data_IF_403593093004
#
_entry.id   IF_403593093004
#
_cell.length_a   1.000
_cell.length_b   1.000
_cell.length_c   1.000
_cell.angle_alpha   90.00
_cell.angle_beta   90.00
_cell.angle_gamma   90.00
#
_symmetry.space_group_name_H-M   'P 1'
#
loop_
_entity.id
_entity.type
_entity.pdbx_description
1 polymer ?
#
# COMPACT_ATOMS: atom_id res chain seq x y z
N UNK A 1 -7.27 1.92 -44.04
CA UNK A 1 -5.65 1.34 -44.20
C UNK A 1 -4.87 2.67 -43.56
N UNK A 2 -4.49 1.80 -42.01
CA UNK A 2 -3.73 0.65 -41.48
C UNK A 2 -2.62 0.77 -40.57
N UNK A 3 -3.31 1.14 -39.09
CA UNK A 3 -2.22 0.81 -38.13
C UNK A 3 -0.80 1.41 -38.11
N UNK A 4 -0.50 1.63 -37.12
CA UNK A 4 0.63 1.19 -36.41
C UNK A 4 1.27 1.99 -34.93
N UNK A 5 0.47 1.97 -33.89
CA UNK A 5 1.13 1.96 -32.55
C UNK A 5 2.06 0.85 -32.47
N UNK A 6 3.33 1.37 -32.17
CA UNK A 6 4.01 0.75 -31.36
C UNK A 6 5.34 1.74 -31.09
N UNK A 7 6.16 1.63 -30.01
CA UNK A 7 6.73 0.70 -28.99
C UNK A 7 6.81 1.46 -27.64
N UNK A 8 6.18 1.36 -26.54
CA UNK A 8 6.39 1.77 -25.41
C UNK A 8 7.24 0.02 -24.72
N UNK A 9 8.35 -0.37 -24.85
CA UNK A 9 9.09 -1.67 -24.08
C UNK A 9 8.76 -1.61 -22.76
N UNK A 10 8.23 -2.40 -21.97
CA UNK A 10 8.86 -2.30 -20.09
C UNK A 10 10.29 -3.20 -20.34
N UNK A 11 11.15 -2.55 -20.01
CA UNK A 11 12.17 -3.73 -19.63
C UNK A 11 12.04 -3.85 -18.28
N UNK A 12 11.69 -5.28 -17.94
CA UNK A 12 11.95 -6.11 -16.58
C UNK A 12 11.21 -7.14 -16.66
N UNK A 13 11.87 -8.02 -17.28
CA UNK A 13 12.01 -9.91 -16.92
C UNK A 13 12.93 -10.43 -15.63
N UNK A 14 11.40 -9.89 -14.78
CA UNK A 14 12.14 -10.84 -13.16
C UNK A 14 11.42 -11.84 -13.34
N UNK A 15 13.08 -13.01 -13.47
CA UNK A 15 13.00 -14.52 -13.24
C UNK A 15 12.85 -14.94 -12.10
N UNK A 16 11.68 -15.27 -11.22
CA UNK A 16 11.63 -15.73 -9.93
C UNK A 16 12.30 -17.49 -10.05
N UNK A 17 13.39 -17.26 -9.51
CA UNK A 17 14.05 -18.43 -9.06
C UNK A 17 13.51 -19.19 -7.54
N UNK A 18 13.74 -20.22 -7.42
CA UNK A 18 12.71 -21.20 -6.28
C UNK A 18 13.91 -21.02 -4.93
N UNK A 19 12.89 -20.27 -3.90
CA UNK A 19 13.66 -20.11 -2.41
C UNK A 19 13.96 -22.09 -1.74
N UNK A 20 14.87 -21.88 -1.40
CA UNK A 20 15.21 -23.04 -0.63
C UNK A 20 14.71 -22.69 0.64
N UNK A 21 13.67 -23.72 1.42
CA UNK A 21 13.70 -23.86 2.83
C UNK A 21 14.66 -23.84 3.90
N UNK A 22 14.83 -23.15 4.90
CA UNK A 22 15.56 -23.20 6.11
C UNK A 22 15.25 -22.32 7.06
N UNK A 23 14.51 -22.93 7.94
CA UNK A 23 14.35 -22.37 9.25
C UNK A 23 15.54 -22.12 10.03
N UNK A 24 15.98 -21.04 10.46
CA UNK A 24 16.81 -20.60 11.23
C UNK A 24 16.31 -19.40 12.18
N UNK A 25 16.31 -20.21 13.79
CA UNK A 25 15.85 -19.39 14.85
C UNK A 25 16.43 -18.52 15.32
N UNK A 26 15.58 -16.86 15.17
CA UNK A 26 16.21 -15.88 15.74
C UNK A 26 16.16 -15.35 17.30
N UNK A 27 16.86 -15.37 17.85
CA UNK A 27 17.12 -15.31 19.47
C UNK A 27 16.73 -13.73 18.99
N UNK A 28 16.22 -13.47 20.00
CA UNK A 28 15.34 -11.79 20.00
C UNK A 28 16.67 -11.27 21.37
N UNK A 29 17.59 -9.88 21.00
CA UNK A 29 17.70 -9.70 22.00
C UNK A 29 17.37 -8.12 22.35
N UNK A 30 16.75 -8.39 23.96
CA UNK A 30 15.76 -6.95 24.45
C UNK A 30 16.62 -5.74 24.97
N UNK A 31 16.80 -5.14 24.15
CA UNK A 31 17.16 -4.05 25.08
C UNK A 31 15.95 -3.56 26.49
N UNK A 32 16.89 -3.18 27.42
CA UNK A 32 15.71 -2.64 28.33
C UNK A 32 15.35 -1.09 28.15
N UNK A 33 14.00 -0.93 27.77
CA UNK A 33 13.33 0.29 27.79
C UNK A 33 12.60 0.24 29.48
N UNK A 34 13.37 1.59 30.53
CA UNK A 34 12.79 1.92 30.90
C UNK A 34 11.90 3.31 31.18
N UNK A 35 10.30 2.75 31.54
CA UNK A 35 9.68 3.68 31.66
C UNK A 35 8.43 2.84 32.55
N UNK A 36 7.85 3.52 34.06
CA UNK A 36 7.24 3.48 35.15
C UNK A 36 5.96 3.60 34.75
N UNK A 37 5.13 2.39 34.15
CA UNK A 37 3.21 3.34 34.56
C UNK A 37 2.50 1.48 34.24
N UNK A 38 2.18 1.13 35.26
CA UNK A 38 0.69 0.35 35.47
C UNK A 38 1.06 -1.49 34.81
N UNK A 39 1.28 -1.82 36.29
CA UNK A 39 0.92 -3.30 36.65
C UNK A 39 -0.77 -3.49 36.86
N UNK A 40 -1.25 -4.52 36.09
CA UNK A 40 -2.58 -5.25 36.48
C UNK A 40 -2.53 -7.02 35.80
N UNK A 41 -2.56 -7.88 36.34
CA UNK A 41 -2.50 -9.18 35.17
C UNK A 41 -3.92 -9.79 35.73
N UNK A 42 -4.64 -9.75 34.59
CA UNK A 42 -5.22 -10.64 34.11
C UNK A 42 -5.08 -12.14 33.89
N UNK A 43 -5.90 -12.77 34.83
CA UNK A 43 -5.22 -14.34 35.23
C UNK A 43 -5.53 -15.23 33.82
N UNK A 44 -4.83 -15.97 33.78
CA UNK A 44 -4.70 -17.10 32.43
C UNK A 44 -5.78 -18.37 33.15
N UNK A 45 -6.74 -18.65 32.58
CA UNK A 45 -7.04 -20.05 33.01
C UNK A 45 -6.93 -20.95 31.63
N UNK A 46 -5.90 -21.96 31.49
CA UNK A 46 -5.72 -22.77 30.78
C UNK A 46 -6.29 -23.83 31.54
N UNK A 47 -7.01 -24.95 30.91
CA UNK A 47 -7.45 -26.16 30.89
C UNK A 47 -7.64 -27.10 29.98
N UNK A 48 -6.51 -27.99 30.27
CA UNK A 48 -6.32 -29.06 29.80
C UNK A 48 -7.76 -29.72 29.43
N UNK A 49 -7.22 -30.40 28.23
CA UNK A 49 -8.16 -32.13 28.07
C UNK A 49 -7.55 -32.56 26.91
N UNK A 50 -6.93 -33.48 27.27
CA UNK A 50 -6.06 -34.81 26.09
C UNK A 50 -7.62 -35.68 25.24
N UNK A 51 -7.00 -36.36 24.17
CA UNK A 51 -7.35 -36.79 23.07
C UNK A 51 -8.44 -37.98 23.35
N UNK A 52 -9.22 -38.31 22.11
CA UNK A 52 -9.56 -39.60 22.13
C UNK A 52 -9.71 -39.65 20.98
N UNK A 53 -9.50 -40.84 20.33
CA UNK A 53 -10.22 -41.45 18.72
C UNK A 53 -9.97 -42.52 18.96
N UNK A 54 -10.74 -43.46 18.30
CA UNK A 54 -12.23 -43.69 17.29
C UNK A 54 -12.70 -44.66 17.13
N UNK A 55 -14.27 -44.45 16.46
CA UNK A 55 -15.37 -45.36 16.39
C UNK A 55 -15.73 -45.53 15.23
N UNK A 56 -15.32 -46.34 14.12
CA UNK A 56 -15.79 -46.87 12.85
C UNK A 56 -17.44 -46.88 12.76
N UNK A 57 -18.04 -46.52 12.13
CA UNK A 57 -19.17 -46.79 11.40
C UNK A 57 -19.72 -46.28 10.07
N UNK A 58 -19.51 -47.06 9.34
CA UNK A 58 -19.98 -46.79 7.67
C UNK A 58 -21.32 -47.01 7.23
N UNK A 59 -21.75 -45.91 6.50
CA UNK A 59 -22.98 -46.37 5.92
C UNK A 59 -22.51 -45.47 4.50
N UNK A 60 -22.56 -45.81 3.40
CA UNK A 60 -23.48 -45.43 1.91
C UNK A 60 -22.75 -44.03 1.45
N UNK A 61 -21.97 -44.22 0.35
CA UNK A 61 -21.45 -43.79 -0.54
C UNK A 61 -22.83 -43.16 -1.18
N UNK A 62 -23.42 -41.44 -1.44
CA UNK A 62 -24.44 -41.18 -2.39
C UNK A 62 -23.43 -40.30 -3.06
N UNK A 63 -23.18 -40.77 -4.25
CA UNK A 63 -22.30 -40.12 -5.55
C UNK A 63 -23.58 -39.25 -6.04
N UNK A 64 -23.54 -37.81 -5.66
CA UNK A 64 -24.35 -36.78 -6.47
C UNK A 64 -23.12 -36.07 -6.78
N UNK A 65 -23.06 -35.98 -8.21
CA UNK A 65 -22.40 -34.74 -8.87
C UNK A 65 -22.95 -33.33 -8.14
N UNK A 66 -22.09 -32.71 -7.06
CA UNK A 66 -22.08 -31.81 -6.96
C UNK A 66 -21.09 -30.98 -7.59
N UNK A 67 -21.90 -30.19 -8.78
CA UNK A 67 -20.85 -29.51 -9.38
C UNK A 67 -21.17 -27.99 -8.85
N UNK A 68 -19.92 -27.66 -7.57
CA UNK A 68 -19.82 -26.92 -6.74
C UNK A 68 -20.47 -25.63 -7.33
N UNK A 69 -22.07 -24.93 -7.30
CA UNK A 69 -21.55 -24.09 -7.83
C UNK A 69 -21.11 -22.74 -8.15
N UNK A 70 -20.58 -22.39 -9.43
CA UNK A 70 -20.03 -21.50 -9.72
C UNK A 70 -20.16 -20.29 -9.05
N UNK A 71 -18.81 -20.09 -8.04
CA UNK A 71 -18.58 -19.04 -6.94
C UNK A 71 -19.74 -17.86 -7.61
N UNK A 72 -20.89 -17.74 -6.65
CA UNK A 72 -21.30 -16.50 -7.18
C UNK A 72 -20.41 -14.86 -7.02
N UNK A 73 -20.54 -14.46 -7.84
CA UNK A 73 -18.81 -13.50 -7.89
C UNK A 73 -19.83 -12.38 -7.32
N UNK A 74 -19.47 -12.11 -5.89
CA UNK A 74 -19.70 -10.89 -4.99
C UNK A 74 -19.69 -9.78 -6.04
N UNK A 75 -20.37 -9.20 -6.51
CA UNK A 75 -20.26 -7.65 -6.89
C UNK A 75 -19.48 -6.77 -5.69
N UNK A 76 -18.54 -6.02 -6.64
CA UNK A 76 -18.16 -5.22 -5.56
C UNK A 76 -18.71 -3.88 -5.69
N UNK A 77 -19.14 -3.20 -5.08
CA UNK A 77 -19.47 -1.75 -5.13
C UNK A 77 -18.50 -0.90 -4.18
N UNK A 78 -18.09 0.37 -4.96
CA UNK A 78 -17.55 1.44 -4.66
C UNK A 78 -17.62 3.02 -4.52
N UNK A 79 -18.05 3.91 -3.57
CA UNK A 79 -18.07 5.15 -3.48
C UNK A 79 -17.32 6.01 -4.81
N UNK A 80 -17.97 6.26 -5.49
CA UNK A 80 -16.91 7.33 -6.51
C UNK A 80 -17.25 8.65 -6.54
N UNK A 81 -16.17 9.32 -5.98
CA UNK A 81 -16.19 10.64 -5.39
C UNK A 81 -16.41 11.27 -6.50
N UNK A 82 -16.11 11.06 -8.01
CA UNK A 82 -16.24 11.95 -9.04
C UNK A 82 -17.75 11.94 -9.29
N UNK A 83 -18.70 10.75 -9.74
CA UNK A 83 -20.16 10.85 -9.66
C UNK A 83 -20.61 11.12 -8.53
N UNK A 84 -20.16 10.58 -7.38
CA UNK A 84 -20.82 10.97 -6.16
C UNK A 84 -22.12 10.10 -5.70
N UNK A 85 -21.72 8.74 -6.36
CA UNK A 85 -22.66 7.53 -6.27
C UNK A 85 -21.58 6.15 -6.06
N UNK A 86 -22.63 5.16 -5.45
CA UNK A 86 -22.00 3.84 -5.57
C UNK A 86 -21.76 3.17 -6.63
N UNK A 87 -21.07 2.47 -7.63
CA UNK A 87 -20.69 2.04 -8.96
C UNK A 87 -20.46 1.01 -8.86
N UNK A 88 -20.58 -0.15 -9.49
CA UNK A 88 -19.77 -1.29 -9.79
C UNK A 88 -18.74 -1.30 -10.00
N UNK A 89 -17.59 -1.53 -9.24
CA UNK A 89 -16.00 -1.88 -9.48
C UNK A 89 -15.89 -2.42 -10.60
N UNK A 90 -15.52 -1.91 -11.54
CA UNK A 90 -14.47 -2.65 -12.57
C UNK A 90 -13.26 -2.62 -13.04
N UNK A 91 -12.40 -3.20 -12.88
CA UNK A 91 -11.11 -3.39 -13.07
C UNK A 91 -10.86 -2.36 -14.81
N UNK A 92 -9.79 -1.76 -14.62
CA UNK A 92 -9.96 -1.34 -15.61
C UNK A 92 -8.94 -2.66 -17.01
N UNK A 93 -7.84 -3.39 -16.49
CA UNK A 93 -7.58 -4.69 -17.37
C UNK A 93 -8.51 -6.12 -16.22
N UNK A 94 -9.02 -7.20 -17.08
CA UNK A 94 -9.51 -8.15 -16.29
C UNK A 94 -8.83 -8.59 -15.54
N UNK A 95 -9.28 -8.68 -13.98
CA UNK A 95 -8.30 -9.76 -13.15
C UNK A 95 -7.01 -8.75 -12.78
N UNK A 96 -6.65 -7.51 -12.78
CA UNK A 96 -5.89 -6.60 -12.36
C UNK A 96 -5.84 -5.22 -12.01
N UNK A 97 -6.06 -4.77 -10.34
CA UNK A 97 -6.15 -3.33 -9.91
C UNK A 97 -5.16 -3.26 -9.47
N UNK A 98 -4.91 -1.99 -10.35
CA UNK A 98 -4.24 -0.72 -9.71
C UNK A 98 -4.93 0.23 -8.79
N UNK A 99 -4.24 0.32 -7.59
CA UNK A 99 -4.76 1.23 -6.32
C UNK A 99 -3.39 2.15 -6.03
N UNK A 100 -3.49 3.31 -6.12
CA UNK A 100 -3.09 4.39 -5.34
C UNK A 100 -3.69 5.12 -4.24
N UNK A 101 -2.76 5.29 -3.41
CA UNK A 101 -3.10 5.80 -1.60
C UNK A 101 -2.29 7.07 -1.74
N UNK A 102 -2.39 8.29 -1.64
CA UNK A 102 -1.40 9.38 -0.71
C UNK A 102 -0.48 8.84 0.38
N UNK A 103 0.68 8.90 0.30
CA UNK A 103 1.15 8.63 1.64
C UNK A 103 1.24 10.37 2.69
N UNK A 104 1.86 10.01 3.82
CA UNK A 104 2.30 11.02 4.64
C UNK A 104 3.05 11.82 3.87
N UNK A 105 3.56 13.37 4.39
CA UNK A 105 4.37 14.12 4.47
C UNK A 105 5.10 13.70 5.67
N UNK A 106 6.19 13.08 5.72
CA UNK A 106 7.25 13.19 6.33
C UNK A 106 7.94 14.11 7.43
N UNK A 107 7.40 14.83 7.91
CA UNK A 107 8.30 15.90 8.84
C UNK A 107 7.75 15.59 10.21
N UNK A 108 6.76 14.98 10.89
CA UNK A 108 6.64 14.57 12.16
C UNK A 108 5.96 13.10 12.58
N UNK A 109 5.69 12.63 13.65
CA UNK A 109 5.02 11.26 13.93
C UNK A 109 3.56 11.18 13.21
N UNK A 110 3.40 9.72 12.82
CA UNK A 110 1.81 9.89 12.45
C UNK A 110 0.93 9.78 13.67
N UNK A 111 -0.67 10.45 13.10
CA UNK A 111 -1.76 10.57 14.29
C UNK A 111 -2.58 9.96 14.19
N UNK A 112 -3.51 9.73 14.70
CA UNK A 112 -5.16 8.93 14.50
C UNK A 112 -5.68 8.67 12.98
N UNK A 113 -5.16 9.99 12.48
CA UNK A 113 -6.09 10.61 11.33
C UNK A 113 -5.42 9.34 10.12
N UNK A 114 -3.74 9.39 10.40
CA UNK A 114 -3.48 8.86 9.35
C UNK A 114 -4.05 7.52 9.52
N UNK A 115 -3.76 7.05 10.96
CA UNK A 115 -3.93 5.27 10.92
C UNK A 115 -5.28 4.94 10.48
N UNK A 116 -5.98 5.87 10.47
CA UNK A 116 -7.58 5.52 9.88
C UNK A 116 -7.76 5.43 8.75
N UNK A 117 -6.55 6.57 7.71
CA UNK A 117 -6.79 5.79 6.24
C UNK A 117 -6.18 4.71 5.68
N UNK A 118 -4.90 4.36 6.60
CA UNK A 118 -4.62 3.54 6.16
C UNK A 118 -4.63 2.20 6.19
N UNK A 119 -5.78 2.19 7.93
CA UNK A 119 -6.55 0.56 8.05
C UNK A 119 -7.72 0.95 6.93
N UNK A 120 -8.37 1.82 6.60
CA UNK A 120 -9.54 1.72 5.78
C UNK A 120 -9.06 0.58 4.15
N UNK A 121 -7.95 1.61 3.75
CA UNK A 121 -7.02 0.94 2.40
C UNK A 121 -6.81 0.19 2.63
N UNK A 122 -6.22 -0.64 3.84
CA UNK A 122 -5.32 -1.93 3.98
C UNK A 122 -6.88 -3.02 4.19
N UNK A 123 -7.92 -2.62 4.60
CA UNK A 123 -9.30 -3.52 4.48
C UNK A 123 -9.62 -3.98 2.86
N UNK A 124 -9.70 -2.59 2.04
CA UNK A 124 -9.65 -2.41 0.78
C UNK A 124 -8.80 -3.45 0.26
N UNK A 125 -7.53 -3.37 0.30
CA UNK A 125 -6.30 -4.00 -0.69
C UNK A 125 -6.72 -5.32 0.01
N UNK A 126 -7.23 -6.07 1.12
CA UNK A 126 -7.67 -7.48 1.64
C UNK A 126 -8.32 -7.70 0.58
N UNK A 127 -9.31 -7.04 0.85
CA UNK A 127 -10.39 -7.49 0.53
C UNK A 127 -10.60 -7.88 -1.28
N UNK A 128 -9.91 -6.57 -2.39
CA UNK A 128 -10.11 -7.21 -3.42
C UNK A 128 -8.48 -8.31 -3.94
N UNK A 129 -7.71 -8.52 -2.95
CA UNK A 129 -6.88 -9.72 -2.82
C UNK A 129 -8.05 -11.05 -2.40
N UNK A 130 -8.73 -11.09 -1.19
CA UNK A 130 -9.33 -11.99 -1.51
C UNK A 130 -10.80 -12.33 -2.47
N UNK A 131 -11.09 -11.31 -3.14
CA UNK A 131 -11.95 -11.22 -4.54
C UNK A 131 -11.03 -12.07 -5.78
N UNK A 132 -10.03 -12.35 -5.37
CA UNK A 132 -8.61 -13.00 -6.20
C UNK A 132 -8.04 -12.21 -7.70
N UNK A 133 -8.40 -10.40 -7.37
CA UNK A 133 -7.26 -9.46 -7.81
C UNK A 133 -6.17 -10.02 -7.63
N UNK A 134 -5.34 -9.21 -8.89
CA UNK A 134 -4.07 -9.20 -8.55
C UNK A 134 -3.80 -7.72 -8.46
N UNK A 135 -3.53 -7.49 -7.75
CA UNK A 135 -3.48 -5.77 -7.06
C UNK A 135 -2.24 -5.32 -6.74
N UNK A 136 -1.95 -4.60 -7.50
CA UNK A 136 -0.68 -3.75 -7.68
C UNK A 136 -1.36 -2.36 -6.50
N UNK A 137 -0.42 -2.32 -5.16
CA UNK A 137 -0.98 -1.22 -4.58
C UNK A 137 0.24 -0.14 -4.26
N UNK A 138 0.10 1.17 -4.41
CA UNK A 138 1.30 2.06 -4.49
C UNK A 138 0.76 3.04 -3.44
N UNK A 139 1.95 3.58 -2.49
CA UNK A 139 1.78 4.16 -1.81
C UNK A 139 3.16 5.46 -1.67
N UNK A 140 3.13 6.42 -2.14
CA UNK A 140 3.83 7.51 -2.04
C UNK A 140 4.63 8.08 -0.71
N UNK A 141 5.68 9.04 -0.35
CA UNK A 141 6.35 9.24 0.95
C UNK A 141 6.67 10.95 0.32
N UNK A 142 5.93 11.65 0.49
CA UNK A 142 6.38 12.95 0.22
C UNK A 142 7.18 13.43 1.42
N UNK A 143 9.10 13.42 1.09
CA UNK A 143 9.55 13.28 1.78
C UNK A 143 10.62 14.92 1.22
N UNK A 144 10.23 15.59 0.55
CA UNK A 144 10.51 16.85 0.21
C UNK A 144 9.11 17.61 0.12
N UNK A 145 8.98 18.77 0.95
CA UNK A 145 8.27 19.58 1.23
C UNK A 145 8.48 20.69 2.01
N UNK A 146 7.92 22.16 1.78
CA UNK A 146 8.45 23.25 2.72
C UNK A 146 8.13 23.03 4.22
N UNK A 147 6.70 22.25 4.78
CA UNK A 147 7.06 21.98 6.22
C UNK A 147 7.98 20.92 6.65
N UNK A 148 8.84 20.28 5.76
CA UNK A 148 9.85 19.38 6.06
C UNK A 148 11.18 20.50 6.49
N UNK A 149 11.38 21.38 5.32
CA UNK A 149 12.73 22.46 5.18
C UNK A 149 11.92 23.27 6.68
N UNK A 150 10.98 23.69 6.63
CA UNK A 150 10.66 24.29 8.12
C UNK A 150 11.20 23.97 9.68
N UNK A 151 10.67 22.43 9.32
CA UNK A 151 11.01 22.02 10.72
C UNK A 151 12.56 21.29 10.75
N UNK A 152 13.18 21.08 9.76
CA UNK A 152 14.81 20.64 9.87
C UNK A 152 15.18 21.89 10.08
N UNK A 153 14.84 23.17 9.53
CA UNK A 153 15.76 24.34 10.02
C UNK A 153 15.26 24.59 11.82
N UNK A 154 14.45 24.17 12.45
CA UNK A 154 13.78 24.70 13.65
C UNK A 154 14.69 23.19 14.50
N UNK A 155 15.11 22.54 14.27
CA UNK A 155 15.79 21.14 14.20
C UNK A 155 16.60 21.56 14.58
N UNK A 156 17.56 21.93 13.40
CA UNK A 156 19.50 21.93 12.87
C UNK A 156 19.73 20.80 12.51
N UNK A 157 18.32 19.85 11.61
CA UNK A 157 18.75 18.58 11.10
C UNK A 157 18.77 19.40 9.53
N UNK A 158 19.56 18.29 8.89
CA UNK A 158 19.16 18.13 7.29
C UNK A 158 18.07 18.02 7.05
N UNK A 159 16.96 18.21 5.97
CA UNK A 159 15.46 17.81 5.51
C UNK A 159 15.54 16.65 5.16
N UNK A 160 16.55 16.33 4.23
CA UNK A 160 16.36 14.24 3.68
C UNK A 160 16.20 13.60 5.22
N UNK A 161 17.62 13.56 5.81
CA UNK A 161 17.73 13.25 7.25
C UNK A 161 16.35 12.88 7.77
N UNK A 162 15.70 14.07 7.94
CA UNK A 162 14.75 14.01 9.09
C UNK A 162 13.56 13.40 8.25
N UNK A 163 13.21 13.73 7.33
CA UNK A 163 11.88 13.06 6.58
C UNK A 163 12.01 11.51 6.33
N UNK A 164 13.37 11.11 6.14
CA UNK A 164 13.73 9.67 6.23
C UNK A 164 13.44 9.02 7.55
N UNK A 165 13.96 9.40 8.60
CA UNK A 165 13.66 9.39 10.28
C UNK A 165 12.26 9.01 9.81
N UNK A 166 11.35 9.96 9.76
CA UNK A 166 9.84 9.75 9.71
C UNK A 166 9.16 8.87 9.15
N UNK A 167 9.87 8.90 7.23
CA UNK A 167 9.13 7.52 6.90
C UNK A 167 9.32 6.18 7.81
N UNK A 168 10.63 5.81 8.33
CA UNK A 168 10.62 5.08 9.24
C UNK A 168 9.80 4.73 10.38
N UNK A 169 10.15 5.68 11.06
CA UNK A 169 8.40 5.46 12.55
C UNK A 169 7.07 5.21 11.69
N UNK A 170 6.97 6.24 10.48
CA UNK A 170 5.74 5.74 10.00
C UNK A 170 5.75 4.23 9.48
N UNK A 171 6.96 3.51 8.86
CA UNK A 171 6.62 2.21 8.58
C UNK A 171 6.61 1.43 9.75
N UNK A 172 7.29 1.55 10.74
CA UNK A 172 7.37 0.77 11.93
C UNK A 172 5.07 0.82 12.54
N UNK A 173 5.11 2.04 12.53
CA UNK A 173 3.23 2.19 12.89
C UNK A 173 2.77 2.01 12.43
N UNK A 174 3.02 0.86 10.71
CA UNK A 174 1.80 0.65 10.20
C UNK A 174 2.01 -1.67 10.24
N UNK A 175 3.56 -1.46 10.69
CA UNK A 175 3.34 -2.97 11.05
C UNK A 175 2.56 -2.91 12.41
N UNK A 176 2.93 -2.08 13.07
CA UNK A 176 2.00 -2.08 14.71
C UNK A 176 0.64 -2.28 14.30
N UNK A 177 0.28 -1.71 13.15
CA UNK A 177 -1.33 -1.39 12.91
C UNK A 177 -1.43 -2.66 12.13
N UNK A 178 -0.97 -3.81 12.03
CA UNK A 178 -0.81 -5.02 10.82
C UNK A 178 -1.40 -4.80 9.51
N UNK A 179 -1.07 -3.76 9.14
CA UNK A 179 -1.58 -2.89 7.42
C UNK A 179 -0.61 -3.82 6.38
N UNK A 180 -0.72 -4.14 5.57
CA UNK A 180 0.14 -4.84 4.30
C UNK A 180 0.94 -3.76 3.76
N UNK A 181 2.30 -4.20 3.54
CA UNK A 181 3.22 -2.94 3.07
C UNK A 181 2.64 -2.76 1.52
N UNK A 182 2.83 -1.84 1.24
CA UNK A 182 2.19 -1.37 -0.30
C UNK A 182 3.33 -2.38 -1.55
N UNK A 183 2.84 -2.45 -2.32
CA UNK A 183 3.89 -3.28 -3.61
C UNK A 183 4.34 -2.30 -4.08
N UNK A 184 4.23 -1.17 -3.86
CA UNK A 184 5.40 0.07 -4.42
C UNK A 184 5.71 1.21 -3.24
N UNK A 185 6.66 1.72 -3.19
CA UNK A 185 6.29 2.82 -1.95
C UNK A 185 7.27 4.22 -1.97
N UNK A 186 7.23 5.07 -3.69
CA UNK A 186 8.30 5.49 -4.25
C UNK A 186 7.92 7.12 -3.32
N UNK A 187 9.46 7.44 -3.04
CA UNK A 187 10.18 8.70 -2.51
C UNK A 187 9.65 9.90 -3.25
N UNK A 188 9.44 11.00 -2.75
CA UNK A 188 9.30 12.39 -3.82
C UNK A 188 11.08 12.37 -4.52
N UNK A 189 11.70 12.69 -3.29
CA UNK A 189 13.72 12.60 -3.51
C UNK A 189 14.21 11.63 -4.51
N UNK A 190 13.40 10.48 -4.79
CA UNK A 190 14.03 9.12 -5.41
C UNK A 190 13.51 9.50 -7.20
N UNK A 191 11.92 10.71 -7.22
CA UNK A 191 11.74 10.47 -8.81
C UNK A 191 11.98 12.19 -8.91
N UNK A 192 12.59 13.17 -8.38
CA UNK A 192 12.87 14.31 -8.75
C UNK A 192 13.11 14.79 -10.72
N UNK A 193 14.29 13.43 -10.82
CA UNK A 193 14.49 13.24 -12.86
C UNK A 193 12.99 13.08 -13.44
N UNK A 194 12.10 12.41 -12.81
CA UNK A 194 10.85 12.08 -13.66
C UNK A 194 9.84 12.87 -13.50
N UNK A 195 9.85 13.88 -12.65
CA UNK A 195 9.13 15.34 -12.18
C UNK A 195 9.02 16.10 -13.34
N UNK A 196 10.61 16.61 -13.34
CA UNK A 196 11.00 17.07 -14.56
C UNK A 196 10.67 16.95 -15.60
N UNK A 197 11.46 15.02 -15.95
CA UNK A 197 11.09 15.10 -17.00
C UNK A 197 9.64 15.41 -17.74
N UNK A 198 8.46 15.22 -17.12
CA UNK A 198 6.68 15.24 -16.94
C UNK A 198 6.70 16.24 -17.23
N UNK A 199 7.52 17.48 -16.25
CA UNK A 199 6.90 18.78 -16.61
C UNK A 199 7.45 19.46 -18.08
N UNK A 200 8.97 18.88 -18.55
CA UNK A 200 9.01 19.22 -19.81
C UNK A 200 8.21 19.19 -21.08
N UNK A 201 7.55 17.24 -20.58
CA UNK A 201 7.08 16.84 -21.91
C UNK A 201 5.80 17.25 -21.91
N UNK A 202 5.14 18.18 -20.88
CA UNK A 202 3.56 18.90 -20.27
C UNK A 202 3.86 20.21 -21.48
N UNK A 203 4.91 20.90 -20.74
CA UNK A 203 5.55 21.90 -21.64
C UNK A 203 5.56 22.41 -23.35
N UNK A 204 6.34 20.59 -23.84
CA UNK A 204 6.61 20.59 -24.99
C UNK A 204 5.52 20.33 -26.07
N UNK A 205 4.00 19.61 -25.79
CA UNK A 205 3.34 19.06 -26.02
C UNK A 205 2.20 19.64 -25.79
N UNK A 206 1.45 20.60 -27.18
CA UNK A 206 0.44 20.96 -27.38
C UNK A 206 -0.51 21.19 -26.54
N UNK A 207 -0.25 21.58 -25.21
CA UNK A 207 -0.86 21.91 -24.31
C UNK A 207 -0.04 23.53 -23.59
N UNK A 208 0.68 24.11 -24.92
CA UNK A 208 1.04 25.87 -24.02
C UNK A 208 0.29 26.50 -24.04
N UNK A 209 -1.10 26.27 -24.22
CA UNK A 209 -1.78 27.63 -23.46
C UNK A 209 -2.28 26.82 -22.17
N UNK A 210 -1.83 26.35 -21.15
CA UNK A 210 -1.69 25.91 -19.93
C UNK A 210 -0.84 25.91 -19.11
N UNK A 211 0.24 26.37 -19.63
CA UNK A 211 1.23 26.62 -18.83
C UNK A 211 2.01 27.79 -19.09
N UNK A 212 2.30 28.34 -18.01
CA UNK A 212 3.43 29.10 -18.04
C UNK A 212 4.82 29.52 -16.99
N UNK A 213 5.57 30.12 -17.18
CA UNK A 213 6.93 30.48 -16.23
C UNK A 213 6.59 31.75 -15.97
N UNK A 214 6.69 32.26 -14.57
CA UNK A 214 6.83 33.73 -13.78
C UNK A 214 7.37 33.55 -12.11
N UNK A 215 8.73 34.45 -12.68
CA UNK A 215 9.22 34.19 -11.52
C UNK A 215 10.90 32.96 -11.12
N UNK A 216 10.92 32.40 -12.53
CA UNK A 216 11.36 31.15 -12.63
C UNK A 216 10.74 29.64 -12.11
N UNK A 217 9.49 30.01 -11.59
CA UNK A 217 8.77 29.13 -11.24
C UNK A 217 7.67 28.91 -12.58
N UNK A 218 7.50 27.17 -12.58
CA UNK A 218 6.39 27.12 -13.70
C UNK A 218 5.28 26.35 -12.83
N UNK A 219 3.63 27.25 -13.62
CA UNK A 219 2.31 27.35 -13.35
C UNK A 219 1.78 26.62 -14.37
N UNK A 220 0.77 26.09 -14.11
CA UNK A 220 -0.28 25.19 -14.57
C UNK A 220 -1.44 26.33 -14.46
N UNK A 221 -1.88 26.53 -15.95
CA UNK A 221 -2.85 27.10 -16.36
C UNK A 221 -4.45 26.73 -15.65
N UNK A 222 -5.06 26.67 -14.95
CA UNK A 222 -6.24 26.40 -14.92
C UNK A 222 -7.34 27.39 -15.14
N UNK A 223 -7.94 26.86 -16.23
CA UNK A 223 -9.14 28.12 -17.32
C UNK A 223 -10.25 28.44 -15.77
#
# INVERSE_FOLDING_TARGET
MGTLLKCYKPLFSIRFSSFPSSLRTFQLRTHPSNNPRRRNPIRRCFSSLSPSQPLINGKSVDKRNGTRPASSSTELWLHNTMSKKKEVFKPKVEGKVGMYVCGVTAYDLSHIGHARVYVIFDVLYRYLKHLGYEVCYVRNFTDVDDKIIARANELGEDPISLSRCYCDEFNQDMVHLHCLPPSVEPRVSDHIPQIIDMIKQVISGLMIACFFVHFQHVFFGVP
#
